data_IF_925526976228
#
_entry.id   IF_925526976228
#
_cell.length_a   1.000
_cell.length_b   1.000
_cell.length_c   1.000
_cell.angle_alpha   90.00
_cell.angle_beta   90.00
_cell.angle_gamma   90.00
#
_symmetry.space_group_name_H-M   'P 1'
#
loop_
_entity.id
_entity.type
_entity.pdbx_description
1 polymer ?
#
# COMPACT_ATOMS: atom_id res chain seq x y z
N UNK A 1 59.62 -17.94 5.41
CA UNK A 1 60.77 -16.91 5.09
C UNK A 1 60.45 -16.36 3.59
N UNK A 2 60.18 -14.88 3.60
CA UNK A 2 60.01 -14.65 1.67
C UNK A 2 59.18 -13.87 1.87
N UNK A 3 59.14 -12.70 2.44
CA UNK A 3 58.36 -11.26 1.66
C UNK A 3 58.30 -11.03 0.63
N UNK A 4 56.94 -10.17 0.21
CA UNK A 4 56.97 -9.01 -0.91
C UNK A 4 55.50 -8.58 -1.02
N UNK A 5 55.28 -7.92 -0.62
CA UNK A 5 54.25 -6.75 -1.01
C UNK A 5 54.65 -5.97 -2.38
N UNK A 6 53.64 -5.78 -3.05
CA UNK A 6 54.06 -4.67 -4.49
C UNK A 6 52.68 -4.02 -4.24
N UNK A 7 52.60 -2.63 -3.67
CA UNK A 7 51.55 -1.61 -4.62
C UNK A 7 51.73 -0.94 -5.36
N UNK A 8 51.07 -0.53 -6.75
CA UNK A 8 51.21 0.18 -7.31
C UNK A 8 50.21 0.90 -8.13
N UNK A 9 49.88 2.48 -7.90
CA UNK A 9 49.99 3.32 -8.60
C UNK A 9 49.23 3.75 -9.89
N UNK A 10 47.42 4.38 -9.79
CA UNK A 10 47.08 4.92 -11.07
C UNK A 10 48.13 6.29 -11.09
N UNK A 11 48.33 6.64 -12.85
CA UNK A 11 47.93 8.01 -13.38
C UNK A 11 47.08 7.99 -13.88
N UNK A 12 45.51 8.65 -13.57
CA UNK A 12 44.83 10.01 -14.36
C UNK A 12 45.72 10.76 -15.60
N UNK A 13 45.34 10.97 -16.69
CA UNK A 13 45.09 12.47 -17.61
C UNK A 13 45.37 11.94 -19.07
N UNK A 14 44.50 13.07 -19.61
CA UNK A 14 44.69 13.20 -20.91
C UNK A 14 43.29 13.01 -21.56
N UNK A 15 42.53 14.65 -21.46
CA UNK A 15 43.06 15.86 -22.44
C UNK A 15 42.60 15.48 -23.64
N UNK A 16 41.64 17.02 -24.19
CA UNK A 16 41.76 17.10 -25.44
C UNK A 16 39.91 16.48 -26.26
N UNK A 17 39.27 16.95 -26.82
CA UNK A 17 39.17 18.56 -27.75
C UNK A 17 37.67 19.14 -27.81
N UNK A 18 37.16 20.08 -28.55
CA UNK A 18 36.05 20.67 -28.40
C UNK A 18 35.03 21.03 -29.53
N UNK A 19 33.76 21.05 -29.07
CA UNK A 19 32.79 22.12 -30.14
C UNK A 19 31.54 20.98 -30.56
N UNK A 20 30.77 21.56 -30.17
CA UNK A 20 29.34 22.12 -30.79
C UNK A 20 28.14 22.74 -30.36
N UNK A 21 27.71 23.69 -30.57
CA UNK A 21 26.02 24.01 -30.41
C UNK A 21 25.13 23.44 -31.95
N UNK A 22 24.44 22.94 -31.64
CA UNK A 22 23.22 24.34 -31.47
C UNK A 22 21.52 23.05 -31.45
N UNK A 23 19.88 24.02 -31.91
CA UNK A 23 19.42 25.05 -31.67
C UNK A 23 18.54 24.96 -30.16
N UNK A 24 18.14 26.36 -30.79
CA UNK A 24 16.72 26.70 -30.11
C UNK A 24 15.54 26.02 -30.17
N UNK A 25 14.59 25.01 -30.03
CA UNK A 25 13.27 24.97 -30.77
C UNK A 25 12.20 25.63 -29.63
N UNK A 26 11.32 26.23 -30.19
CA UNK A 26 10.27 27.11 -29.88
C UNK A 26 9.30 26.91 -29.22
N UNK A 27 8.94 27.24 -27.97
CA UNK A 27 7.42 26.61 -27.44
C UNK A 27 6.00 26.82 -28.30
N UNK A 28 5.49 26.05 -28.13
CA UNK A 28 3.78 26.55 -27.90
C UNK A 28 3.03 26.67 -26.95
N UNK A 29 2.63 27.72 -26.41
CA UNK A 29 2.11 27.96 -25.61
C UNK A 29 0.48 27.68 -24.93
N UNK A 30 0.43 27.47 -23.62
CA UNK A 30 -0.63 26.61 -22.70
C UNK A 30 -1.09 28.05 -22.15
N UNK A 31 -2.53 28.76 -22.65
CA UNK A 31 -2.95 29.37 -22.57
C UNK A 31 -3.85 29.25 -21.11
N UNK A 32 -4.12 29.92 -20.13
CA UNK A 32 -4.52 29.83 -18.69
C UNK A 32 -6.50 30.00 -18.90
N UNK A 33 -7.11 29.19 -18.31
CA UNK A 33 -8.81 29.89 -18.59
C UNK A 33 -8.80 30.01 -16.87
N UNK A 34 -9.37 31.49 -17.07
CA UNK A 34 -9.67 32.28 -15.50
C UNK A 34 -11.06 32.02 -15.05
N UNK A 35 -11.05 31.69 -13.64
CA UNK A 35 -12.10 31.24 -12.78
C UNK A 35 -13.13 32.57 -12.96
N UNK A 36 -14.69 32.16 -12.94
CA UNK A 36 -15.55 32.87 -12.51
C UNK A 36 -16.72 32.27 -11.73
N UNK A 37 -16.70 32.62 -10.13
CA UNK A 37 -17.19 32.44 -9.00
C UNK A 37 -18.73 32.82 -8.76
N UNK A 38 -19.22 32.27 -8.37
CA UNK A 38 -20.70 32.24 -7.20
C UNK A 38 -21.47 32.26 -7.75
N UNK A 39 -23.14 31.89 -7.51
CA UNK A 39 -23.89 31.93 -5.92
C UNK A 39 -24.67 30.49 -5.38
N UNK A 40 -25.06 30.31 -4.27
CA UNK A 40 -25.08 29.50 -3.73
C UNK A 40 -26.73 30.02 -4.04
N UNK A 41 -27.68 28.98 -4.08
CA UNK A 41 -29.12 29.06 -3.72
C UNK A 41 -29.84 28.09 -3.10
N UNK A 42 -30.55 27.73 -2.29
CA UNK A 42 -31.14 26.64 -1.99
C UNK A 42 -32.67 25.79 -2.97
N UNK A 43 -32.87 24.59 -2.60
CA UNK A 43 -33.86 23.59 -2.73
C UNK A 43 -34.99 23.74 -3.70
N UNK A 44 -35.75 22.35 -3.88
CA UNK A 44 -35.31 21.35 -3.55
C UNK A 44 -36.30 20.19 -4.78
N UNK A 45 -36.12 18.90 -4.60
CA UNK A 45 -36.33 17.77 -5.86
C UNK A 45 -37.14 18.29 -6.89
N UNK A 46 -36.53 17.88 -7.96
CA UNK A 46 -37.52 17.45 -9.30
C UNK A 46 -36.82 15.93 -9.44
N UNK A 47 -37.77 15.17 -9.63
CA UNK A 47 -37.37 13.93 -10.52
C UNK A 47 -37.40 14.39 -12.17
N UNK A 48 -36.30 13.84 -12.12
CA UNK A 48 -35.37 13.14 -13.45
C UNK A 48 -36.49 12.83 -14.56
N UNK A 49 -37.45 13.76 -15.28
CA UNK A 49 -38.31 13.71 -16.14
C UNK A 49 -37.26 13.48 -17.32
N UNK A 50 -37.02 11.69 -18.13
CA UNK A 50 -36.42 11.82 -18.72
C UNK A 50 -36.99 12.33 -20.53
N UNK A 51 -36.00 13.02 -20.92
CA UNK A 51 -35.86 13.79 -22.32
C UNK A 51 -36.96 12.39 -23.12
N UNK A 52 -38.35 12.71 -23.40
CA UNK A 52 -38.80 11.95 -24.40
C UNK A 52 -37.94 12.51 -26.35
N UNK A 53 -37.03 11.75 -26.06
CA UNK A 53 -36.09 12.03 -27.44
C UNK A 53 -37.15 11.61 -28.86
N UNK A 54 -37.65 12.82 -29.68
CA UNK A 54 -38.21 12.55 -30.32
C UNK A 54 -37.53 11.39 -31.86
N UNK A 55 -38.29 10.77 -32.43
CA UNK A 55 -37.98 9.94 -33.43
C UNK A 55 -36.68 10.57 -34.29
N UNK A 56 -35.82 9.99 -34.55
CA UNK A 56 -34.18 10.24 -35.28
C UNK A 56 -35.08 10.17 -36.64
N UNK A 57 -34.89 11.22 -37.26
CA UNK A 57 -34.75 10.73 -38.99
C UNK A 57 -33.90 9.19 -38.94
N UNK A 58 -34.48 8.54 -39.67
CA UNK A 58 -34.16 7.05 -39.95
C UNK A 58 -32.82 7.17 -40.92
N UNK A 59 -31.93 7.37 -40.51
CA UNK A 59 -30.56 7.35 -40.81
C UNK A 59 -30.76 5.59 -41.91
N UNK A 60 -30.36 6.04 -43.37
CA UNK A 60 -29.92 4.85 -43.74
C UNK A 60 -29.01 3.33 -42.67
N UNK A 61 -29.85 2.64 -42.22
CA UNK A 61 -29.02 1.55 -41.88
C UNK A 61 -27.55 1.35 -42.80
N UNK A 62 -26.73 2.18 -42.26
CA UNK A 62 -25.19 0.98 -42.51
C UNK A 62 -25.26 -0.24 -42.54
N UNK A 63 -24.27 -0.71 -43.65
CA UNK A 63 -23.98 -2.13 -43.94
C UNK A 63 -23.51 -2.61 -42.59
N UNK A 64 -24.08 -3.88 -42.07
CA UNK A 64 -23.35 -4.43 -40.84
C UNK A 64 -21.41 -4.21 -41.24
N UNK A 65 -20.98 -3.92 -40.70
CA UNK A 65 -19.62 -3.89 -40.83
C UNK A 65 -19.34 -5.21 -41.11
N UNK A 66 -18.37 -5.62 -41.92
CA UNK A 66 -18.05 -7.17 -41.97
C UNK A 66 -17.58 -7.41 -40.67
N UNK A 67 -17.71 -8.65 -39.99
CA UNK A 67 -17.59 -9.22 -39.13
C UNK A 67 -15.84 -9.67 -39.16
N UNK A 68 -15.11 -9.12 -38.29
CA UNK A 68 -13.45 -9.52 -39.01
C UNK A 68 -13.42 -10.80 -38.96
N UNK A 69 -13.52 -11.33 -40.38
CA UNK A 69 -13.37 -13.00 -40.45
C UNK A 69 -11.58 -13.05 -39.66
N UNK A 70 -11.40 -14.25 -38.49
CA UNK A 70 -10.32 -14.50 -37.93
C UNK A 70 -9.49 -15.50 -38.90
N UNK A 71 -8.65 -15.65 -38.76
CA UNK A 71 -7.98 -16.48 -39.41
C UNK A 71 -7.79 -17.81 -38.59
N UNK A 72 -7.47 -18.99 -39.06
CA UNK A 72 -7.40 -20.39 -38.05
C UNK A 72 -6.48 -19.79 -36.80
N UNK A 73 -5.06 -19.29 -37.43
CA UNK A 73 -3.55 -19.22 -37.32
C UNK A 73 -4.48 -18.10 -35.88
N UNK A 74 -4.58 -17.11 -36.09
CA UNK A 74 -5.36 -15.48 -35.59
C UNK A 74 -5.88 -16.15 -33.96
N UNK A 75 -6.83 -17.49 -34.46
CA UNK A 75 -7.77 -18.18 -33.09
C UNK A 75 -6.72 -18.65 -32.08
N UNK A 76 -5.91 -19.47 -32.75
CA UNK A 76 -4.64 -19.90 -32.01
C UNK A 76 -4.12 -19.46 -31.18
N UNK A 77 -3.42 -18.20 -31.86
CA UNK A 77 -3.04 -17.17 -31.18
C UNK A 77 -3.45 -16.53 -30.04
N UNK A 78 -5.08 -16.31 -29.95
CA UNK A 78 -5.83 -15.85 -29.06
C UNK A 78 -6.09 -16.78 -27.78
N UNK A 79 -6.22 -17.97 -28.35
CA UNK A 79 -6.29 -19.26 -26.98
C UNK A 79 -5.30 -19.30 -26.25
N UNK A 80 -3.69 -19.39 -27.29
CA UNK A 80 -2.65 -19.39 -26.09
C UNK A 80 -2.36 -18.07 -25.44
N UNK A 81 -3.00 -16.72 -26.32
CA UNK A 81 -2.64 -15.28 -25.09
C UNK A 81 -4.08 -15.56 -23.79
N UNK A 82 -4.61 -16.26 -24.32
CA UNK A 82 -5.83 -15.95 -23.08
C UNK A 82 -5.71 -17.47 -21.84
N UNK A 83 -4.93 -18.49 -22.20
CA UNK A 83 -4.49 -19.47 -21.58
C UNK A 83 -3.19 -18.85 -21.05
N UNK A 84 -2.01 -18.45 -21.32
CA UNK A 84 -0.87 -17.75 -20.90
C UNK A 84 -1.98 -16.63 -19.81
N UNK A 85 -2.65 -15.75 -20.12
CA UNK A 85 -3.22 -14.49 -19.06
C UNK A 85 -3.83 -15.35 -18.07
N UNK A 86 -4.74 -16.42 -18.21
CA UNK A 86 -5.44 -16.59 -17.10
C UNK A 86 -4.23 -18.13 -15.53
N UNK A 87 -3.15 -18.06 -16.21
CA UNK A 87 -2.15 -18.59 -15.92
C UNK A 87 -1.69 -17.89 -15.02
N UNK A 88 -1.17 -16.66 -15.58
CA UNK A 88 -0.21 -16.21 -14.95
C UNK A 88 -1.17 -14.75 -13.83
N UNK A 89 -1.58 -14.00 -14.37
CA UNK A 89 -2.69 -13.39 -13.99
C UNK A 89 -2.75 -13.29 -12.29
N UNK A 90 -3.73 -14.06 -11.98
CA UNK A 90 -4.08 -14.77 -10.37
C UNK A 90 -2.91 -14.36 -10.11
N UNK A 91 -1.52 -14.92 -10.48
CA UNK A 91 -0.31 -14.74 -9.93
C UNK A 91 0.32 -13.60 -9.48
N UNK A 92 0.27 -12.66 -10.64
CA UNK A 92 0.64 -11.50 -10.70
C UNK A 92 -0.39 -10.58 -10.17
N UNK A 93 -1.39 -10.36 -9.67
CA UNK A 93 -2.50 -10.06 -8.84
C UNK A 93 -2.35 -9.70 -7.63
N UNK A 94 -2.15 -11.35 -6.97
CA UNK A 94 -1.88 -11.93 -5.48
C UNK A 94 -0.11 -11.50 -5.11
N UNK A 95 1.35 -11.01 -5.93
CA UNK A 95 2.38 -10.42 -5.62
C UNK A 95 1.86 -9.01 -5.39
N UNK A 96 1.82 -8.16 -6.28
CA UNK A 96 1.40 -7.07 -6.38
C UNK A 96 0.29 -6.40 -5.10
N UNK A 97 -0.80 -7.25 -4.88
CA UNK A 97 -1.58 -7.41 -3.37
C UNK A 97 -0.38 -7.33 -2.62
N UNK A 98 0.48 -8.54 -2.54
CA UNK A 98 1.27 -8.78 -1.18
C UNK A 98 1.83 -7.41 -1.15
N UNK A 99 2.80 -7.05 -2.24
CA UNK A 99 3.63 -6.07 -2.13
C UNK A 99 3.05 -4.32 -1.73
N UNK A 100 1.57 -4.57 -1.81
CA UNK A 100 0.65 -2.88 -1.73
C UNK A 100 0.60 -3.09 -0.15
N UNK A 101 0.51 -4.29 0.55
CA UNK A 101 0.22 -4.64 2.05
C UNK A 101 1.45 -4.27 2.61
N UNK A 102 2.58 -5.07 2.57
CA UNK A 102 3.91 -4.50 2.79
C UNK A 102 3.78 -3.06 3.05
N UNK A 103 3.77 -2.52 1.64
CA UNK A 103 4.01 -0.99 1.64
C UNK A 103 2.82 -0.68 2.40
N UNK A 104 2.02 -0.47 3.06
CA UNK A 104 1.20 0.10 4.08
C UNK A 104 1.76 -0.40 5.17
N UNK A 105 2.28 -1.64 5.62
CA UNK A 105 2.77 -1.72 6.98
C UNK A 105 4.04 -1.11 7.13
N UNK A 106 5.32 -1.06 5.98
CA UNK A 106 6.14 0.38 6.42
C UNK A 106 5.92 1.54 6.59
N UNK A 107 4.44 2.16 5.85
CA UNK A 107 3.92 3.15 6.33
C UNK A 107 3.67 3.58 7.40
N UNK A 108 3.21 2.56 8.19
CA UNK A 108 2.21 2.36 9.33
C UNK A 108 4.08 2.07 10.33
N UNK A 109 4.62 1.36 9.90
CA UNK A 109 5.66 1.21 10.72
C UNK A 109 6.60 2.73 11.70
N UNK A 110 6.45 3.33 10.05
CA UNK A 110 7.42 4.31 10.16
C UNK A 110 6.63 5.84 10.82
N UNK A 111 5.11 5.92 10.91
CA UNK A 111 4.76 6.73 10.83
C UNK A 111 4.08 6.52 12.12
N UNK A 112 4.43 5.73 13.41
CA UNK A 112 4.18 5.11 14.64
C UNK A 112 5.10 5.50 15.46
N UNK A 113 4.89 6.13 16.39
CA UNK A 113 5.71 6.67 17.71
C UNK A 113 4.89 6.04 18.92
N UNK A 114 5.56 5.44 19.92
CA UNK A 114 4.78 5.33 21.08
C UNK A 114 4.86 6.67 21.92
N UNK A 115 3.63 6.42 22.76
CA UNK A 115 3.20 7.71 23.38
C UNK A 115 4.05 7.98 24.59
N UNK A 116 4.42 8.77 24.46
CA UNK A 116 5.20 9.46 26.22
C UNK A 116 4.50 8.75 27.54
N UNK A 117 3.21 8.68 27.41
CA UNK A 117 2.54 8.10 28.63
C UNK A 117 1.48 7.43 28.20
N UNK A 118 1.33 6.13 29.05
CA UNK A 118 0.44 5.24 28.47
C UNK A 118 -0.66 5.23 29.74
N UNK A 119 -1.84 4.66 29.98
CA UNK A 119 -3.00 4.70 30.31
C UNK A 119 -2.92 3.44 30.99
N UNK A 120 -3.64 3.07 32.12
CA UNK A 120 -3.71 1.43 32.86
C UNK A 120 -4.81 1.45 33.82
N UNK A 121 -5.65 0.55 33.67
CA UNK A 121 -6.74 0.44 34.29
C UNK A 121 -6.40 -0.71 35.08
N UNK A 122 -6.30 -0.43 36.91
CA UNK A 122 -6.35 -1.26 37.94
C UNK A 122 -7.32 -2.21 37.75
N UNK A 123 -8.38 -1.87 37.38
CA UNK A 123 -9.84 -2.57 37.53
C UNK A 123 -10.64 -3.19 36.27
N UNK A 124 -9.79 -4.30 35.53
CA UNK A 124 -10.83 -4.60 34.50
C UNK A 124 -12.60 -3.95 34.15
N UNK A 125 -12.53 -3.51 35.21
CA UNK A 125 -14.30 -3.65 35.22
C UNK A 125 -14.54 -2.08 35.80
N UNK A 126 -13.42 -1.25 36.22
CA UNK A 126 -13.75 0.25 36.25
C UNK A 126 -12.71 1.26 35.30
N UNK A 127 -13.37 2.15 34.53
CA UNK A 127 -12.55 2.60 33.71
C UNK A 127 -11.87 4.11 34.63
N UNK A 128 -12.99 4.10 36.01
CA UNK A 128 -12.64 5.18 36.50
C UNK A 128 -11.25 5.27 37.23
N UNK A 129 -10.73 3.70 37.13
CA UNK A 129 -9.55 3.99 38.32
C UNK A 129 -8.29 3.72 37.53
N UNK A 130 -7.85 5.14 36.33
CA UNK A 130 -6.56 4.86 35.60
C UNK A 130 -5.36 5.25 36.01
N UNK A 131 -4.25 4.77 35.97
CA UNK A 131 -2.66 5.43 35.91
C UNK A 131 -1.95 5.75 34.83
N UNK A 132 -1.65 6.58 34.81
CA UNK A 132 -0.91 7.07 34.13
C UNK A 132 0.79 6.91 34.45
N UNK A 133 1.37 6.07 33.55
CA UNK A 133 2.65 5.91 33.66
C UNK A 133 3.44 6.57 32.15
N UNK A 134 4.37 7.00 32.94
CA UNK A 134 5.54 7.60 31.39
C UNK A 134 6.24 6.44 31.19
N UNK A 135 6.28 6.04 29.80
CA UNK A 135 7.21 5.20 29.11
C UNK A 135 7.95 5.34 29.21
N UNK A 136 9.26 6.37 29.58
CA UNK A 136 10.54 6.61 29.66
C UNK A 136 11.08 6.06 30.89
N UNK A 137 9.93 6.25 31.65
CA UNK A 137 10.53 5.30 33.11
C UNK A 137 10.08 3.48 33.51
N UNK A 138 9.77 2.89 32.05
CA UNK A 138 9.66 1.75 32.17
C UNK A 138 10.33 1.12 32.04
N UNK A 139 10.80 0.12 33.08
CA UNK A 139 12.15 -0.93 32.69
C UNK A 139 11.49 -2.47 32.48
N UNK A 140 11.86 -3.31 31.23
CA UNK A 140 11.27 -4.24 31.43
C UNK A 140 12.10 -5.56 32.47
N UNK A 141 10.96 -5.43 32.72
CA UNK A 141 11.20 -6.76 33.53
C UNK A 141 11.48 -8.64 33.09
N UNK A 142 12.43 -9.00 33.68
CA UNK A 142 12.67 -10.40 32.96
C UNK A 142 11.31 -11.89 32.96
N UNK A 143 11.19 -12.13 31.79
CA UNK A 143 9.71 -12.83 31.46
C UNK A 143 9.57 -13.73 33.03
N UNK A 144 10.55 -14.66 33.35
CA UNK A 144 10.45 -15.11 34.76
C UNK A 144 9.40 -14.59 35.69
N UNK A 145 9.63 -13.53 35.64
CA UNK A 145 9.26 -12.65 37.27
C UNK A 145 7.69 -12.23 36.73
N UNK A 146 7.35 -12.38 35.51
CA UNK A 146 5.65 -11.71 35.24
C UNK A 146 4.73 -12.74 34.68
N UNK A 147 5.43 -14.07 34.63
CA UNK A 147 4.88 -15.70 33.90
C UNK A 147 3.06 -15.77 34.83
N UNK A 148 2.69 -15.05 35.80
CA UNK A 148 1.34 -15.48 36.94
C UNK A 148 0.96 -13.84 37.10
N UNK A 149 1.45 -12.80 36.25
CA UNK A 149 0.54 -11.49 36.10
C UNK A 149 0.01 -10.96 34.80
N UNK A 150 -1.28 -11.21 34.85
CA UNK A 150 -1.98 -10.89 33.45
C UNK A 150 -1.59 -9.64 33.03
N UNK A 151 -1.99 -9.07 32.24
CA UNK A 151 -1.55 -8.07 31.64
C UNK A 151 -2.44 -7.67 31.81
N UNK A 152 -1.69 -5.58 32.65
CA UNK A 152 -2.74 -4.74 32.81
C UNK A 152 -3.61 -4.10 31.47
N UNK A 153 -5.43 -3.57 31.95
CA UNK A 153 -5.85 -3.30 31.06
C UNK A 153 -5.59 -1.99 30.13
N UNK A 154 -5.18 -1.75 28.91
CA UNK A 154 -5.18 -0.94 28.24
C UNK A 154 -6.67 -0.17 28.05
N UNK A 155 -7.18 0.73 28.98
CA UNK A 155 -8.58 1.05 28.66
C UNK A 155 -8.31 2.52 27.19
N UNK A 156 -9.31 2.43 26.77
CA UNK A 156 -9.78 3.57 25.10
C UNK A 156 -9.49 4.73 25.59
N UNK A 157 -8.33 5.31 26.20
CA UNK A 157 -8.23 6.88 26.70
C UNK A 157 -7.38 7.53 25.40
N UNK A 158 -7.81 8.57 25.40
CA UNK A 158 -7.01 9.44 24.11
C UNK A 158 -5.55 8.88 24.04
N UNK A 159 -5.04 8.89 25.31
CA UNK A 159 -3.27 8.93 25.61
C UNK A 159 -3.33 7.22 24.56
N UNK A 160 -4.21 6.92 24.74
CA UNK A 160 -3.46 4.86 24.66
C UNK A 160 -4.32 4.85 23.33
N UNK A 161 -4.87 6.25 22.32
CA UNK A 161 -5.85 5.73 21.13
C UNK A 161 -4.42 5.35 20.17
N UNK A 162 -3.76 5.84 20.25
CA UNK A 162 -2.23 5.95 18.67
C UNK A 162 -2.29 4.28 19.05
N UNK A 163 -1.61 3.58 20.44
CA UNK A 163 -1.53 2.55 20.00
C UNK A 163 -2.64 1.43 19.99
N UNK A 164 -3.94 1.76 20.30
CA UNK A 164 -5.19 0.59 19.81
C UNK A 164 -5.13 0.98 18.53
N UNK A 165 -4.82 2.18 18.03
CA UNK A 165 -5.55 2.21 16.33
C UNK A 165 -4.69 1.61 15.63
N UNK A 166 -2.92 1.58 15.94
CA UNK A 166 -1.65 0.72 15.18
C UNK A 166 -1.86 -0.73 15.46
N UNK A 167 -2.39 -0.84 16.67
CA UNK A 167 -2.77 -2.89 16.82
C UNK A 167 -3.76 -3.26 16.00
N UNK A 168 -5.04 -2.56 15.89
CA UNK A 168 -6.05 -2.64 14.82
C UNK A 168 -5.71 -2.80 14.04
N UNK A 169 -4.57 -1.66 13.45
CA UNK A 169 -4.17 -1.72 11.61
C UNK A 169 -3.42 -3.24 11.38
N UNK A 170 -2.48 -3.41 12.36
CA UNK A 170 -1.78 -4.63 12.12
C UNK A 170 -2.48 -5.67 12.23
N UNK A 171 -3.39 -5.84 12.93
CA UNK A 171 -4.49 -7.15 12.66
C UNK A 171 -5.24 -6.89 11.59
N UNK A 172 -6.24 -5.59 10.82
CA UNK A 172 -6.41 -5.75 9.63
C UNK A 172 -5.18 -5.99 8.33
N UNK A 173 -3.81 -5.64 8.37
CA UNK A 173 -3.28 -6.23 7.88
C UNK A 173 -2.95 -7.59 7.48
N UNK A 174 -2.40 -8.30 9.15
CA UNK A 174 -2.78 -9.71 8.68
C UNK A 174 -4.41 -10.47 8.39
N UNK A 175 -5.42 -9.79 8.77
CA UNK A 175 -6.43 -10.39 7.51
C UNK A 175 -6.57 -10.01 6.29
N UNK A 176 -5.77 -9.07 6.16
CA UNK A 176 -5.61 -9.06 4.47
C UNK A 176 -4.32 -10.10 3.42
N UNK A 177 -3.90 -10.14 4.08
CA UNK A 177 -2.67 -11.27 3.82
C UNK A 177 -3.10 -12.48 3.80
N UNK A 178 -4.02 -13.02 4.92
CA UNK A 178 -4.91 -14.48 4.99
C UNK A 178 -6.14 -14.65 3.63
N UNK A 179 -6.51 -13.06 2.93
CA UNK A 179 -7.38 -13.16 2.56
C UNK A 179 -6.74 -13.21 0.73
N UNK A 180 -5.63 -13.25 0.94
CA UNK A 180 -4.90 -12.93 -0.55
C UNK A 180 -4.87 -14.58 -1.08
N UNK A 181 -5.11 -15.12 -2.08
CA UNK A 181 -5.06 -16.59 -2.77
C UNK A 181 -4.25 -16.66 -3.37
N UNK A 182 -3.40 -17.80 -2.82
CA UNK A 182 -2.25 -18.27 -3.30
C UNK A 182 -2.57 -19.15 -4.68
N UNK A 183 -3.52 -19.75 -5.24
CA UNK A 183 -3.76 -20.29 -6.44
C UNK A 183 -2.73 -21.79 -6.47
N UNK A 184 -1.98 -21.94 -5.69
CA UNK A 184 -1.07 -23.13 -5.51
C UNK A 184 0.12 -22.60 -5.65
N UNK A 185 0.21 -21.64 -6.17
CA UNK A 185 1.47 -20.79 -6.50
C UNK A 185 2.53 -20.86 -5.46
N UNK A 186 4.08 -21.36 -5.30
CA UNK A 186 4.56 -21.51 -3.90
C UNK A 186 5.31 -20.12 -3.68
N UNK A 187 5.72 -19.76 -4.82
CA UNK A 187 6.19 -18.09 -4.56
C UNK A 187 5.17 -16.94 -3.75
N UNK A 188 4.19 -16.89 -4.31
CA UNK A 188 3.03 -16.38 -3.15
C UNK A 188 2.71 -16.70 -2.18
N UNK A 189 2.93 -17.64 -1.86
CA UNK A 189 2.89 -18.73 -0.33
C UNK A 189 4.28 -18.13 0.37
N UNK A 190 5.41 -18.14 -0.17
CA UNK A 190 6.59 -17.55 0.66
C UNK A 190 7.09 -16.50 1.14
N UNK A 191 6.42 -15.66 0.25
CA UNK A 191 6.39 -14.24 0.05
C UNK A 191 4.80 -13.78 1.11
N UNK A 192 4.18 -14.40 1.09
CA UNK A 192 2.99 -13.81 2.05
C UNK A 192 3.63 -14.51 3.55
N UNK A 193 4.07 -15.06 3.43
CA UNK A 193 4.22 -15.82 4.75
C UNK A 193 6.02 -15.13 5.57
N UNK A 194 6.82 -14.61 4.84
CA UNK A 194 7.25 -13.78 5.01
C UNK A 194 6.52 -12.38 5.16
N UNK A 195 6.12 -11.47 4.74
CA UNK A 195 5.47 -10.62 5.05
C UNK A 195 4.60 -10.75 6.43
N UNK A 196 3.85 -12.02 6.61
CA UNK A 196 3.17 -12.22 8.26
C UNK A 196 4.02 -12.17 9.06
N UNK A 197 5.21 -13.31 8.96
CA UNK A 197 5.67 -12.79 10.08
C UNK A 197 6.57 -11.52 10.97
N UNK A 198 6.68 -10.33 9.38
CA UNK A 198 7.39 -9.28 9.68
C UNK A 198 6.14 -8.27 10.28
N UNK A 199 4.54 -8.58 10.06
CA UNK A 199 3.73 -8.29 10.81
C UNK A 199 3.57 -8.77 12.28
N UNK A 200 3.32 -9.94 11.95
CA UNK A 200 3.16 -10.76 13.43
C UNK A 200 4.29 -10.67 15.01
N UNK A 201 5.54 -10.25 14.40
CA UNK A 201 6.94 -9.58 14.97
C UNK A 201 6.84 -8.28 15.36
N UNK A 202 6.06 -7.08 14.96
CA UNK A 202 5.78 -6.06 14.89
C UNK A 202 4.52 -5.94 16.03
N UNK A 203 3.30 -6.66 15.79
CA UNK A 203 2.58 -7.16 17.27
C UNK A 203 2.88 -7.74 18.13
N UNK A 204 4.02 -8.91 18.26
CA UNK A 204 4.56 -9.00 19.78
C UNK A 204 5.21 -8.12 20.17
N UNK A 205 6.13 -7.12 19.39
CA UNK A 205 6.67 -5.84 19.74
C UNK A 205 5.80 -5.02 20.33
N UNK A 206 4.62 -4.52 20.45
CA UNK A 206 3.91 -3.89 20.64
C UNK A 206 2.95 -4.24 21.89
N UNK A 207 2.75 -5.84 21.48
CA UNK A 207 1.94 -6.36 22.87
C UNK A 207 3.33 -6.17 24.42
N UNK A 208 4.26 -6.24 24.12
CA UNK A 208 5.60 -6.28 25.33
C UNK A 208 5.74 -5.00 25.78
N UNK A 209 5.12 -3.89 25.18
CA UNK A 209 4.48 -2.58 26.34
C UNK A 209 3.05 -2.26 27.19
N UNK A 210 2.59 -4.03 26.53
CA UNK A 210 0.84 -3.71 27.69
C UNK A 210 1.47 -4.85 28.50
#
# INVERSE_FOLDING_TARGET
>A
MGHKRSTSTFPNSGTGAPKQAPPVRKAPSRSPNPSTRRTASAQPTERTRIPIRTPSPQQPAQPPSPEPQYTKEQLAAAEKIQSFLRTHFPRHQALKQISSIERRFEELKSGFSFPATIDFALSPSSEDNIVSVDTASLRPLPPAQCADVSPPNLPYTHNNTPLHAYDHNLGQLLSQLDAVPSGGDVRVRERRKEVVRRVQGEVTRVEEWR
#
